data_IF_344314530260
#
_entry.id   IF_344314530260
#
_cell.length_a   1.000
_cell.length_b   1.000
_cell.length_c   1.000
_cell.angle_alpha   90.00
_cell.angle_beta   90.00
_cell.angle_gamma   90.00
#
_symmetry.space_group_name_H-M   'P 1'
#
loop_
_entity.id
_entity.type
_entity.pdbx_description
1 polymer ?
#
# COMPACT_ATOMS: atom_id res chain seq x y z
N UNK A 1 -13.61 53.12 -3.62
CA UNK A 1 -14.57 52.56 -2.84
C UNK A 1 -14.29 51.40 -2.36
N UNK A 2 -14.02 50.51 -1.11
CA UNK A 2 -15.32 50.20 0.34
C UNK A 2 -15.93 49.45 -0.26
N UNK A 3 -16.22 48.01 0.44
CA UNK A 3 -15.44 48.16 1.62
C UNK A 3 -15.86 46.61 2.44
N UNK A 4 -14.75 46.33 3.48
CA UNK A 4 -15.32 45.51 4.57
C UNK A 4 -16.17 44.40 4.36
N UNK A 5 -16.38 42.78 5.20
CA UNK A 5 -15.77 42.78 6.38
C UNK A 5 -15.66 41.37 6.72
N UNK A 6 -14.78 40.90 8.14
CA UNK A 6 -15.35 40.25 8.97
C UNK A 6 -15.15 38.07 8.28
N UNK A 7 -15.04 37.19 9.58
CA UNK A 7 -14.54 36.90 10.85
C UNK A 7 -13.52 36.00 11.11
N UNK A 8 -13.09 36.38 12.43
CA UNK A 8 -12.13 35.52 13.41
C UNK A 8 -12.40 33.98 13.20
N UNK A 9 -11.11 33.35 13.30
CA UNK A 9 -10.03 33.39 14.17
C UNK A 9 -8.96 32.06 14.47
N UNK A 10 -8.50 31.98 15.64
CA UNK A 10 -8.24 32.37 16.97
C UNK A 10 -7.21 31.45 17.49
N UNK A 11 -6.06 32.26 17.72
CA UNK A 11 -5.20 31.46 18.65
C UNK A 11 -4.12 32.77 19.24
N UNK A 12 -4.07 33.21 19.87
CA UNK A 12 -3.29 34.13 20.31
C UNK A 12 -2.77 34.02 21.74
N UNK A 13 -1.27 33.82 21.80
CA UNK A 13 -0.19 33.72 22.67
C UNK A 13 0.18 34.99 23.20
N UNK A 14 -0.05 35.73 23.83
CA UNK A 14 0.05 36.98 24.58
C UNK A 14 1.49 37.22 23.98
N UNK A 15 1.80 38.36 23.41
CA UNK A 15 2.66 39.23 24.02
C UNK A 15 3.10 40.14 25.27
N UNK A 16 3.22 39.85 26.46
CA UNK A 16 3.34 40.76 27.49
C UNK A 16 4.65 41.33 27.01
N UNK A 17 4.51 42.72 26.92
CA UNK A 17 5.58 43.88 27.22
C UNK A 17 6.46 43.87 28.35
N UNK A 18 7.37 42.88 28.37
CA UNK A 18 8.10 43.20 29.53
C UNK A 18 9.31 44.12 28.97
N UNK A 19 9.65 45.06 29.61
CA UNK A 19 10.38 46.52 29.00
C UNK A 19 11.50 46.31 29.46
N UNK A 20 12.78 45.31 29.18
CA UNK A 20 13.68 45.40 29.67
C UNK A 20 14.66 46.27 28.47
N UNK A 21 15.06 47.19 29.76
CA UNK A 21 16.13 48.55 29.06
C UNK A 21 17.11 48.59 29.18
N UNK A 22 17.36 47.61 28.27
CA UNK A 22 19.14 47.55 27.72
C UNK A 22 19.16 47.92 26.31
N UNK A 23 18.55 48.77 25.61
CA UNK A 23 18.34 49.18 24.24
C UNK A 23 18.91 50.45 23.90
N UNK A 24 20.41 50.47 23.01
CA UNK A 24 21.10 51.54 22.11
C UNK A 24 19.72 52.75 21.25
N UNK A 25 20.14 53.40 21.87
CA UNK A 25 18.96 54.28 21.02
C UNK A 25 19.75 54.87 19.61
N UNK A 26 20.04 54.16 19.29
CA UNK A 26 20.94 54.77 17.71
C UNK A 26 21.10 53.89 16.61
N UNK A 27 20.50 54.33 15.48
CA UNK A 27 20.95 53.58 13.94
C UNK A 27 22.56 53.69 13.85
N UNK A 28 23.52 52.76 14.34
CA UNK A 28 24.55 53.52 14.71
C UNK A 28 25.74 52.04 14.49
N UNK A 29 25.15 50.75 14.46
CA UNK A 29 26.17 49.68 13.82
C UNK A 29 25.51 48.67 13.53
N UNK A 30 25.27 48.37 11.98
CA UNK A 30 25.03 46.78 11.35
C UNK A 30 25.10 45.37 12.07
N UNK A 31 26.50 45.35 12.51
CA UNK A 31 27.11 44.12 13.36
C UNK A 31 26.88 43.37 15.04
N UNK A 32 25.92 44.90 15.51
CA UNK A 32 26.07 44.04 17.02
C UNK A 32 24.94 43.31 17.33
N UNK A 33 25.58 42.23 17.96
CA UNK A 33 24.60 41.29 18.40
C UNK A 33 24.35 41.81 19.91
N UNK A 34 23.05 41.23 20.49
CA UNK A 34 22.77 41.84 21.55
C UNK A 34 23.01 40.52 22.86
N UNK A 35 23.69 40.68 23.56
CA UNK A 35 23.41 39.44 25.07
C UNK A 35 22.60 39.65 25.73
N UNK A 36 21.37 38.96 26.12
CA UNK A 36 20.26 39.20 27.54
C UNK A 36 20.33 37.92 28.08
N UNK A 37 19.88 37.79 29.54
CA UNK A 37 19.74 36.79 30.38
C UNK A 37 18.10 37.47 30.61
N UNK A 38 17.72 35.62 30.75
CA UNK A 38 16.62 35.47 30.92
C UNK A 38 15.90 34.96 32.27
N UNK A 39 14.70 35.21 32.70
CA UNK A 39 13.80 35.37 33.80
C UNK A 39 14.76 33.75 34.32
N UNK A 40 14.72 32.71 33.78
CA UNK A 40 14.97 31.51 34.20
C UNK A 40 16.02 31.56 34.66
N UNK A 41 17.13 31.99 34.44
CA UNK A 41 18.37 32.15 34.33
C UNK A 41 19.18 31.42 33.70
N UNK A 42 18.63 31.68 32.46
CA UNK A 42 19.28 31.32 30.61
C UNK A 42 20.14 32.67 30.22
N UNK A 43 20.73 32.25 29.30
CA UNK A 43 20.98 33.18 28.23
C UNK A 43 20.24 33.51 26.55
N UNK A 44 20.59 34.56 26.11
CA UNK A 44 19.94 34.29 24.76
C UNK A 44 20.79 35.86 24.28
N UNK A 45 21.45 35.67 22.74
CA UNK A 45 21.93 36.42 21.39
C UNK A 45 20.66 36.82 21.20
N UNK A 46 20.43 38.17 20.67
CA UNK A 46 19.48 38.76 19.69
C UNK A 46 20.35 39.74 18.95
N UNK A 47 20.45 39.41 17.53
CA UNK A 47 21.24 40.25 16.14
C UNK A 47 20.11 40.08 15.10
N UNK A 48 20.63 40.86 14.29
CA UNK A 48 19.80 41.08 12.58
C UNK A 48 20.55 40.26 11.87
N UNK A 49 19.70 39.41 11.26
CA UNK A 49 20.22 38.85 10.15
C UNK A 49 20.69 39.46 8.99
N UNK A 50 21.28 38.49 7.49
CA UNK A 50 21.57 39.21 6.73
C UNK A 50 20.22 39.75 5.86
N UNK A 51 19.43 39.51 6.13
CA UNK A 51 18.11 39.68 5.64
C UNK A 51 17.26 41.33 7.04
N UNK A 52 18.08 41.79 7.11
CA UNK A 52 17.55 42.90 8.10
C UNK A 52 16.10 42.78 8.87
N UNK A 53 16.58 41.20 9.23
CA UNK A 53 14.83 40.88 10.31
C UNK A 53 15.89 40.66 11.70
N UNK A 54 15.32 40.56 12.50
CA UNK A 54 15.69 40.25 14.17
C UNK A 54 15.64 39.09 14.46
N UNK A 55 16.84 37.96 14.73
CA UNK A 55 16.49 37.16 15.32
C UNK A 55 17.23 37.00 16.48
N UNK A 56 16.63 35.29 17.25
CA UNK A 56 16.66 35.31 19.02
C UNK A 56 17.16 33.77 18.80
N UNK A 57 18.45 33.58 19.39
CA UNK A 57 18.99 32.21 19.53
C UNK A 57 19.08 31.75 21.15
N UNK A 58 18.42 31.09 21.78
CA UNK A 58 18.73 30.64 22.95
C UNK A 58 19.88 30.11 23.37
N UNK A 59 20.75 30.04 24.26
CA UNK A 59 21.96 29.35 24.20
C UNK A 59 21.60 28.50 25.85
N UNK A 60 20.50 28.88 26.80
CA UNK A 60 20.28 28.17 27.91
C UNK A 60 21.40 28.88 29.12
N UNK A 61 21.17 27.83 30.20
CA UNK A 61 22.10 28.04 31.35
C UNK A 61 24.00 27.66 30.71
N UNK A 62 24.13 29.15 31.61
CA UNK A 62 26.06 28.80 30.77
C UNK A 62 26.82 30.02 31.78
N UNK A 63 27.64 29.86 31.85
CA UNK A 63 28.59 31.33 32.39
C UNK A 63 28.59 32.47 31.39
N UNK A 64 28.40 33.32 32.17
CA UNK A 64 28.36 34.60 31.20
C UNK A 64 29.44 34.80 30.47
N UNK A 65 30.80 34.62 30.41
CA UNK A 65 31.79 34.64 30.00
C UNK A 65 31.92 33.57 28.84
N UNK A 66 31.16 32.49 28.54
CA UNK A 66 30.78 31.48 27.48
C UNK A 66 29.63 32.09 26.74
N UNK A 67 28.93 32.71 27.06
CA UNK A 67 27.49 33.49 26.68
C UNK A 67 28.37 34.35 25.82
N UNK A 68 29.15 35.28 26.40
CA UNK A 68 29.88 36.23 25.40
C UNK A 68 30.54 35.34 24.18
N UNK A 69 31.45 34.63 24.62
CA UNK A 69 31.96 33.91 23.68
C UNK A 69 31.18 33.57 22.76
N UNK A 70 30.15 32.85 22.44
CA UNK A 70 29.15 32.71 21.72
C UNK A 70 28.37 33.96 21.13
N UNK A 71 28.18 35.38 21.64
CA UNK A 71 27.95 35.98 21.07
C UNK A 71 28.96 36.75 20.09
N UNK A 72 30.13 36.64 20.21
CA UNK A 72 30.92 36.81 19.18
C UNK A 72 31.72 36.02 18.25
N UNK A 73 31.36 34.84 18.51
CA UNK A 73 31.45 33.41 17.22
C UNK A 73 29.96 33.76 16.50
N UNK A 74 28.71 34.14 17.07
CA UNK A 74 27.63 34.70 16.35
C UNK A 74 27.47 36.11 15.08
N UNK A 75 28.35 36.97 15.88
CA UNK A 75 28.69 38.28 14.80
C UNK A 75 30.12 38.09 13.86
N UNK A 76 30.98 37.16 13.68
CA UNK A 76 31.83 36.61 13.22
C UNK A 76 30.81 35.81 12.04
N UNK A 77 30.00 34.93 12.11
CA UNK A 77 29.54 34.29 11.23
C UNK A 77 28.24 35.11 10.48
N UNK A 78 27.85 36.30 11.51
CA UNK A 78 26.68 37.22 10.56
C UNK A 78 28.01 38.24 9.04
N UNK A 79 28.78 38.57 9.96
CA UNK A 79 29.94 39.63 9.02
C UNK A 79 30.73 38.35 8.00
N UNK A 80 30.84 37.01 8.33
CA UNK A 80 31.29 36.52 6.84
C UNK A 80 30.15 36.06 5.64
N UNK A 81 29.11 35.75 6.74
CA UNK A 81 27.50 35.71 5.45
C UNK A 81 27.55 36.96 4.99
N UNK A 82 27.90 38.44 5.31
CA UNK A 82 27.34 39.44 4.70
C UNK A 82 28.50 39.83 3.58
N UNK A 83 29.61 39.44 3.87
CA UNK A 83 30.83 39.85 3.50
C UNK A 83 31.16 38.71 2.39
N UNK A 84 30.73 37.65 2.28
CA UNK A 84 30.74 36.19 1.21
C UNK A 84 32.53 35.80 1.66
N UNK A 85 32.55 36.06 2.62
CA UNK A 85 34.32 35.32 2.74
C UNK A 85 34.10 34.12 3.59
N UNK A 86 35.28 33.23 3.65
CA UNK A 86 35.33 32.39 4.29
C UNK A 86 35.44 32.57 5.68
N UNK A 87 35.03 31.30 6.28
CA UNK A 87 35.09 31.31 8.19
C UNK A 87 36.55 31.83 8.48
N UNK A 88 36.75 32.38 9.72
CA UNK A 88 38.09 32.00 10.11
C UNK A 88 38.42 30.93 11.14
N UNK A 89 39.82 30.52 11.16
CA UNK A 89 39.84 29.01 11.63
C UNK A 89 39.28 29.07 12.81
N UNK A 90 39.39 29.59 13.88
CA UNK A 90 38.64 29.91 15.56
C UNK A 90 36.84 29.70 15.59
N UNK A 91 36.41 30.24 14.33
CA UNK A 91 34.93 30.43 14.34
C UNK A 91 35.05 28.94 13.56
N UNK A 92 35.68 28.68 12.43
CA UNK A 92 35.57 27.05 11.89
C UNK A 92 35.32 26.14 12.81
N UNK A 93 36.49 26.10 13.54
CA UNK A 93 36.55 25.01 14.95
C UNK A 93 35.77 25.01 15.76
N UNK A 94 35.16 26.21 16.40
CA UNK A 94 33.97 26.31 17.10
C UNK A 94 32.52 25.57 16.50
N UNK A 95 32.45 26.28 15.08
CA UNK A 95 31.33 25.61 14.22
C UNK A 95 31.68 23.66 14.51
N UNK A 96 32.61 23.55 14.10
CA UNK A 96 32.63 22.11 14.35
C UNK A 96 33.06 21.17 15.78
N UNK A 97 33.07 21.98 16.55
CA UNK A 97 33.00 21.65 18.49
C UNK A 97 31.42 21.92 18.58
N UNK A 98 30.44 22.77 18.28
CA UNK A 98 29.20 23.06 18.46
C UNK A 98 27.87 21.85 18.67
N UNK A 99 27.86 21.55 20.19
CA UNK A 99 26.67 19.92 20.37
C UNK A 99 25.09 20.71 19.42
N UNK A 100 25.07 19.45 19.06
CA UNK A 100 23.82 19.45 18.05
C UNK A 100 22.79 20.49 18.27
N UNK A 101 22.08 20.81 19.93
CA UNK A 101 21.21 21.57 19.58
C UNK A 101 21.64 23.35 19.32
N UNK A 102 22.57 23.28 19.27
CA UNK A 102 22.94 25.11 19.43
C UNK A 102 23.23 25.16 17.73
N UNK A 103 23.80 23.67 17.51
CA UNK A 103 24.17 23.48 15.94
C UNK A 103 22.67 24.24 15.16
N UNK A 104 21.34 23.01 15.26
CA UNK A 104 20.39 23.48 15.25
C UNK A 104 19.76 24.61 14.91
N UNK A 105 19.56 25.19 16.11
CA UNK A 105 19.31 26.49 16.25
C UNK A 105 19.65 27.33 16.01
N UNK A 106 21.00 27.53 15.23
CA UNK A 106 21.81 28.54 14.29
C UNK A 106 21.79 28.12 12.89
N UNK A 107 21.21 26.47 12.64
CA UNK A 107 20.99 26.50 11.31
C UNK A 107 19.10 27.01 10.93
N UNK A 108 18.37 27.13 12.08
CA UNK A 108 16.95 27.64 11.40
C UNK A 108 17.07 29.22 11.62
N UNK A 109 17.89 29.50 11.97
CA UNK A 109 18.18 31.68 11.80
C UNK A 109 18.93 31.48 10.60
N UNK A 110 19.67 30.67 9.75
CA UNK A 110 20.16 30.72 8.50
C UNK A 110 22.11 31.05 8.89
N UNK A 111 22.20 30.96 9.84
CA UNK A 111 23.73 31.57 10.78
C UNK A 111 24.69 30.61 9.93
N UNK A 112 24.21 29.14 10.03
CA UNK A 112 25.00 27.85 9.81
C UNK A 112 23.83 27.34 8.37
N UNK A 113 25.07 27.23 7.10
CA UNK A 113 24.40 26.30 5.86
C UNK A 113 24.47 24.77 6.71
N UNK A 114 23.38 24.59 6.61
CA UNK A 114 23.00 22.84 6.76
C UNK A 114 23.84 21.87 5.97
N UNK A 115 23.89 20.64 6.09
CA UNK A 115 24.14 19.57 4.83
C UNK A 115 22.68 20.26 4.05
N UNK A 116 23.37 20.51 2.56
CA UNK A 116 22.41 20.91 1.51
C UNK A 116 21.19 20.08 1.71
N UNK A 117 19.57 20.86 1.60
CA UNK A 117 18.84 20.42 2.10
C UNK A 117 18.37 19.57 0.84
N UNK A 118 18.21 18.41 0.91
CA UNK A 118 17.44 17.72 0.03
C UNK A 118 15.91 17.71 -0.16
N UNK A 119 15.36 18.32 -1.01
CA UNK A 119 13.91 18.34 -1.25
C UNK A 119 13.59 17.21 -1.72
N UNK A 120 11.73 17.17 -1.20
CA UNK A 120 11.65 15.57 -1.07
C UNK A 120 11.67 15.51 -2.94
N UNK A 121 11.22 16.01 -3.65
CA UNK A 121 10.88 15.65 -5.38
C UNK A 121 12.51 15.30 -5.59
N UNK A 122 13.38 15.90 -5.26
CA UNK A 122 14.70 15.65 -5.84
C UNK A 122 15.45 14.35 -5.31
N UNK A 123 14.79 14.04 -3.76
CA UNK A 123 15.64 12.53 -3.48
C UNK A 123 15.03 11.88 -3.18
N UNK A 124 13.09 11.83 -4.02
CA UNK A 124 12.50 10.60 -4.44
C UNK A 124 13.28 10.53 -5.81
N UNK A 125 13.51 11.73 -6.88
CA UNK A 125 14.10 10.74 -8.60
C UNK A 125 15.58 10.34 -8.45
N UNK A 126 16.07 10.38 -7.05
CA UNK A 126 17.39 10.14 -7.15
C UNK A 126 17.73 8.75 -6.48
N UNK A 127 16.80 8.62 -5.71
CA UNK A 127 16.39 7.01 -5.29
C UNK A 127 16.13 5.97 -6.31
N UNK A 128 14.94 7.05 -7.27
CA UNK A 128 14.85 5.91 -8.64
C UNK A 128 15.90 5.76 -9.09
N UNK A 129 16.34 6.36 -9.52
CA UNK A 129 17.19 6.30 -10.84
C UNK A 129 18.75 5.45 -10.28
N UNK A 130 19.06 5.87 -8.78
CA UNK A 130 19.94 5.11 -8.16
C UNK A 130 19.69 3.39 -8.56
N UNK A 131 18.41 3.20 -8.28
CA UNK A 131 17.63 1.56 -7.96
C UNK A 131 17.76 1.20 -9.63
N UNK A 132 17.35 1.72 -10.43
CA UNK A 132 17.39 1.89 -11.69
C UNK A 132 18.67 1.76 -12.78
N UNK A 133 19.63 2.35 -12.15
CA UNK A 133 20.87 2.21 -12.60
C UNK A 133 21.95 0.85 -12.06
N UNK A 134 21.41 0.18 -11.08
CA UNK A 134 21.78 -0.90 -9.98
C UNK A 134 21.26 -2.11 -10.79
N UNK A 135 20.49 -2.12 -11.74
CA UNK A 135 19.39 -3.23 -12.49
C UNK A 135 19.00 -4.13 -11.49
N UNK A 136 18.94 -3.34 -9.84
CA UNK A 136 18.34 -4.78 -9.07
C UNK A 136 17.04 -4.67 -8.61
N UNK A 137 16.14 -4.18 -9.43
CA UNK A 137 15.03 -3.91 -9.09
C UNK A 137 13.92 -3.72 -10.97
N UNK A 138 13.08 -4.42 -10.98
CA UNK A 138 11.97 -5.05 -12.68
C UNK A 138 11.26 -3.59 -12.89
N UNK A 139 10.74 -3.12 -13.77
CA UNK A 139 10.42 -1.90 -14.52
C UNK A 139 8.75 -1.84 -13.55
N UNK A 140 8.28 -3.17 -13.49
CA UNK A 140 6.56 -3.03 -12.67
C UNK A 140 6.76 -2.28 -11.49
N UNK A 141 7.74 -2.77 -10.67
CA UNK A 141 8.54 -1.67 -9.31
C UNK A 141 8.28 -0.82 -9.54
N UNK A 142 9.16 -0.01 -10.50
CA UNK A 142 10.12 1.30 -10.74
C UNK A 142 8.82 2.05 -11.34
N UNK A 143 7.91 1.30 -11.97
CA UNK A 143 6.68 2.06 -12.21
C UNK A 143 5.89 2.37 -10.99
N UNK A 144 5.20 1.30 -10.26
CA UNK A 144 4.61 1.02 -8.90
C UNK A 144 5.34 2.48 -8.05
N UNK A 145 6.61 2.64 -8.16
CA UNK A 145 6.97 3.78 -6.92
C UNK A 145 6.85 5.13 -7.71
N UNK A 146 6.95 4.97 -8.77
CA UNK A 146 6.54 6.17 -9.65
C UNK A 146 5.79 6.68 -9.43
N UNK A 147 4.57 5.86 -9.74
CA UNK A 147 2.64 6.36 -8.95
C UNK A 147 3.07 6.83 -7.68
N UNK A 148 3.77 6.49 -6.62
CA UNK A 148 3.50 6.20 -5.15
C UNK A 148 4.80 7.73 -5.12
N UNK A 149 5.07 8.34 -5.46
CA UNK A 149 6.57 9.66 -5.64
C UNK A 149 5.18 10.53 -5.72
N UNK A 150 4.67 10.27 -7.17
CA UNK A 150 3.82 11.46 -8.18
C UNK A 150 3.10 11.58 -6.33
N UNK A 151 2.44 11.04 -5.64
CA UNK A 151 1.08 11.22 -4.70
C UNK A 151 2.01 12.06 -3.38
N UNK A 152 3.12 11.14 -3.24
CA UNK A 152 4.04 12.25 -2.00
C UNK A 152 4.05 13.14 -2.60
N UNK A 153 4.26 13.99 -3.65
CA UNK A 153 4.25 15.50 -4.06
C UNK A 153 3.24 16.30 -4.61
N UNK A 154 2.39 15.60 -4.67
CA UNK A 154 0.80 16.05 -4.81
C UNK A 154 0.34 16.24 -3.36
N UNK A 155 1.16 15.78 -2.45
CA UNK A 155 0.32 15.95 -0.83
C UNK A 155 1.25 17.28 -0.33
N UNK A 156 2.60 16.46 -0.07
CA UNK A 156 3.57 17.14 0.58
C UNK A 156 4.13 18.77 -0.05
N UNK A 157 3.95 19.01 -1.64
CA UNK A 157 4.95 19.63 -2.45
C UNK A 157 6.27 19.16 -2.65
N UNK A 158 6.90 19.32 -3.87
CA UNK A 158 7.82 19.34 -4.52
C UNK A 158 9.43 19.64 -3.72
N UNK A 159 9.13 21.07 -2.84
CA UNK A 159 9.97 21.88 -2.20
C UNK A 159 10.46 21.32 -1.12
N UNK A 160 9.06 20.56 -0.32
CA UNK A 160 9.40 20.22 0.85
C UNK A 160 10.50 19.61 1.16
N UNK A 161 11.32 20.08 2.34
CA UNK A 161 12.50 19.59 2.82
C UNK A 161 12.55 18.42 3.87
N UNK A 162 13.34 17.55 3.18
CA UNK A 162 12.77 16.41 3.99
C UNK A 162 13.19 16.11 5.43
N UNK A 163 13.65 16.69 6.07
CA UNK A 163 13.79 16.82 7.80
C UNK A 163 12.40 17.35 8.24
N UNK A 164 11.88 18.29 7.49
CA UNK A 164 10.45 19.26 8.02
C UNK A 164 8.99 17.90 7.64
N UNK A 165 9.48 16.83 7.30
CA UNK A 165 8.47 15.68 6.79
C UNK A 165 8.61 15.15 8.21
N UNK A 166 6.85 15.31 9.01
CA UNK A 166 7.19 14.31 10.55
C UNK A 166 5.88 13.05 10.59
N UNK A 167 6.04 12.33 11.12
CA UNK A 167 5.61 10.66 11.82
C UNK A 167 4.18 11.29 11.89
N UNK A 168 3.61 12.41 11.89
CA UNK A 168 2.23 13.25 12.19
C UNK A 168 1.98 13.81 10.67
N UNK A 169 2.70 14.32 9.89
CA UNK A 169 2.52 14.33 8.15
C UNK A 169 1.82 12.87 7.61
N UNK A 170 2.96 11.98 7.61
CA UNK A 170 2.73 10.27 7.32
C UNK A 170 0.83 10.34 7.36
N UNK A 171 0.87 10.22 8.72
CA UNK A 171 -0.59 9.83 8.66
C UNK A 171 -1.45 10.42 8.22
N UNK A 172 -0.90 12.24 8.54
CA UNK A 172 -2.50 13.05 7.30
C UNK A 172 -2.55 12.26 5.83
N UNK A 173 -1.00 11.98 5.47
CA UNK A 173 -0.91 11.45 3.94
C UNK A 173 -1.69 10.18 4.13
N UNK A 174 -1.35 9.49 4.57
CA UNK A 174 -2.41 8.05 4.93
C UNK A 174 -3.54 8.10 5.23
N UNK A 175 -4.22 9.65 5.60
CA UNK A 175 -5.45 9.26 5.20
C UNK A 175 -6.47 10.36 4.44
N UNK A 176 -5.60 11.24 3.90
CA UNK A 176 -5.73 11.79 2.68
C UNK A 176 -5.45 11.22 1.18
N UNK A 177 -5.36 10.35 1.34
CA UNK A 177 -5.18 8.68 0.38
C UNK A 177 -6.46 7.74 0.44
N UNK A 178 -6.96 7.72 1.60
CA UNK A 178 -8.41 7.22 1.77
C UNK A 178 -9.34 8.28 1.37
N UNK A 179 -9.46 9.42 1.97
CA UNK A 179 -10.32 10.20 2.06
C UNK A 179 -10.84 10.67 0.00
N UNK A 180 -9.68 11.74 0.23
CA UNK A 180 -9.79 12.28 -1.06
C UNK A 180 -9.59 11.86 -2.48
N UNK A 181 -8.25 10.36 -2.19
CA UNK A 181 -7.47 9.59 -3.19
C UNK A 181 -8.15 9.08 -3.37
N UNK A 182 -9.59 8.21 -2.48
CA UNK A 182 -10.58 6.97 -2.65
C UNK A 182 -9.88 5.98 -3.13
N UNK A 183 -8.92 5.84 -2.57
CA UNK A 183 -7.40 4.18 -2.50
C UNK A 183 -8.25 3.60 -1.35
N UNK A 184 -8.51 2.12 -2.30
CA UNK A 184 -8.88 0.85 -1.50
C UNK A 184 -7.82 0.66 -0.22
N UNK A 185 -8.07 0.30 0.89
CA UNK A 185 -7.21 0.03 2.00
C UNK A 185 -5.86 -0.25 1.69
N UNK A 186 -5.67 -1.88 1.16
CA UNK A 186 -4.50 -2.43 0.36
C UNK A 186 -3.40 -1.46 -0.72
N UNK A 187 -4.14 -0.67 -1.12
CA UNK A 187 -3.88 0.39 -1.60
C UNK A 187 -3.01 1.23 -1.12
N UNK A 188 -3.79 2.16 0.10
CA UNK A 188 -2.88 2.78 0.62
C UNK A 188 -1.55 2.26 1.47
N UNK A 189 -2.06 0.74 2.65
CA UNK A 189 -0.76 0.24 3.02
C UNK A 189 0.16 -0.17 1.64
N UNK A 190 -0.27 -0.59 0.54
CA UNK A 190 1.10 -0.52 0.12
C UNK A 190 1.76 0.38 -0.76
N UNK A 191 1.52 1.55 -0.54
CA UNK A 191 1.49 3.32 -1.12
C UNK A 191 3.07 3.37 0.56
N UNK A 192 2.02 3.11 1.16
CA UNK A 192 2.65 3.43 2.86
C UNK A 192 4.28 2.79 3.15
N UNK A 193 4.43 1.40 2.27
CA UNK A 193 5.47 0.66 2.71
C UNK A 193 5.89 0.93 1.72
N UNK A 194 5.74 1.44 0.34
CA UNK A 194 7.44 2.33 -0.78
C UNK A 194 7.45 4.03 0.47
N UNK A 195 6.50 4.20 0.46
CA UNK A 195 7.14 5.45 1.27
C UNK A 195 8.24 5.41 2.54
N UNK A 196 7.74 4.31 3.31
CA UNK A 196 8.56 3.84 4.26
C UNK A 196 9.70 3.69 3.69
N UNK A 197 9.82 3.11 2.43
CA UNK A 197 11.35 2.09 1.78
C UNK A 197 12.07 3.40 1.34
N UNK A 198 11.33 4.32 0.93
CA UNK A 198 12.20 5.60 0.17
C UNK A 198 13.01 6.46 1.76
N UNK A 199 11.75 6.69 2.67
CA UNK A 199 12.28 7.34 4.11
C UNK A 199 13.29 6.61 4.61
N UNK A 200 13.65 5.21 4.55
CA UNK A 200 14.46 4.59 4.99
C UNK A 200 15.60 4.28 4.58
N UNK A 201 15.88 5.09 3.27
CA UNK A 201 16.84 4.65 2.49
C UNK A 201 17.39 6.53 2.91
N UNK A 202 16.72 7.63 3.28
CA UNK A 202 17.22 8.90 3.73
C UNK A 202 17.89 8.64 5.32
N UNK A 203 17.18 7.47 6.31
CA UNK A 203 17.84 8.19 7.55
C UNK A 203 19.39 7.05 7.21
N UNK A 204 19.50 6.01 6.31
CA UNK A 204 20.90 5.03 6.00
C UNK A 204 21.66 6.01 5.43
N UNK A 205 21.31 7.07 4.63
CA UNK A 205 22.07 7.72 3.95
C UNK A 205 22.20 9.69 5.18
N UNK A 206 21.84 9.01 5.59
CA UNK A 206 21.97 10.14 6.82
C UNK A 206 21.27 11.80 6.60
N UNK A 207 20.30 11.96 5.98
CA UNK A 207 19.87 13.20 5.17
C UNK A 207 18.32 13.42 6.29
N UNK A 208 18.24 12.40 7.35
CA UNK A 208 17.23 12.90 8.06
C UNK A 208 17.33 11.64 9.56
N UNK A 209 17.13 12.24 10.80
CA UNK A 209 17.57 11.70 12.06
C UNK A 209 16.70 10.05 11.91
N UNK A 210 15.73 10.42 11.13
CA UNK A 210 14.39 9.25 11.49
C UNK A 210 13.26 8.84 10.56
N UNK A 211 12.14 8.01 10.37
CA UNK A 211 11.63 7.53 9.71
C UNK A 211 10.26 7.77 9.22
N UNK A 212 9.23 8.89 9.03
CA UNK A 212 8.61 9.45 9.70
C UNK A 212 7.34 8.45 9.24
N UNK A 213 7.57 7.59 7.97
CA UNK A 213 6.73 6.05 7.60
C UNK A 213 6.82 5.52 8.89
N UNK A 214 7.25 4.92 9.46
CA UNK A 214 7.91 3.89 10.52
C UNK A 214 6.73 3.37 11.32
N UNK A 215 5.59 4.00 11.73
CA UNK A 215 4.79 3.39 12.41
C UNK A 215 3.33 3.08 11.97
N UNK A 216 3.26 3.56 10.55
CA UNK A 216 1.89 3.31 9.59
C UNK A 216 1.77 1.46 9.60
N UNK A 217 1.20 0.86 9.25
CA UNK A 217 0.66 -0.17 8.67
C UNK A 217 0.50 -0.08 7.12
N UNK A 218 1.90 -1.15 7.09
CA UNK A 218 2.11 -1.59 5.50
C UNK A 218 1.99 -2.83 5.08
N UNK A 219 1.46 -3.92 5.91
CA UNK A 219 1.37 -4.82 5.04
C UNK A 219 0.15 -5.25 4.75
N UNK A 220 0.01 -5.46 3.52
CA UNK A 220 -1.38 -5.85 2.35
C UNK A 220 -2.39 -7.14 3.01
N UNK A 221 -3.20 -7.08 3.55
CA UNK A 221 -4.31 -8.39 3.89
C UNK A 221 -4.77 -9.09 2.73
N UNK A 222 -4.88 -10.09 2.30
CA UNK A 222 -5.79 -10.72 1.76
C UNK A 222 -7.73 -9.90 1.62
N UNK A 223 -8.45 -10.77 0.80
CA UNK A 223 -9.73 -9.93 0.61
C UNK A 223 -10.50 -11.45 -0.01
N UNK A 224 -10.90 -11.73 1.39
CA UNK A 224 -11.72 -12.82 0.99
C UNK A 224 -12.98 -12.36 0.50
N UNK A 225 -13.74 -11.83 0.25
CA UNK A 225 -14.94 -11.11 -0.63
C UNK A 225 -14.94 -11.50 -1.84
N UNK A 226 -13.80 -10.83 -2.38
CA UNK A 226 -12.98 -11.41 -3.74
C UNK A 226 -12.51 -12.98 -3.88
N UNK A 227 -12.80 -13.92 -3.04
CA UNK A 227 -12.44 -15.20 -3.78
C UNK A 227 -13.51 -15.87 -4.19
N UNK A 228 -14.09 -16.22 -5.46
CA UNK A 228 -14.10 -17.25 -6.20
C UNK A 228 -14.00 -18.39 -7.08
N UNK A 229 -15.18 -19.17 -6.49
CA UNK A 229 -14.87 -20.93 -7.23
C UNK A 229 -14.78 -20.81 -8.34
N UNK A 230 -14.52 -21.34 -9.47
CA UNK A 230 -15.09 -21.34 -10.67
C UNK A 230 -14.59 -22.82 -11.42
N UNK A 231 -16.14 -23.15 -10.89
CA UNK A 231 -16.68 -24.51 -11.21
C UNK A 231 -16.29 -25.42 -12.81
N UNK A 232 -16.57 -26.53 -13.18
CA UNK A 232 -16.57 -26.86 -14.45
C UNK A 232 -17.39 -26.67 -15.48
N UNK A 233 -19.14 -26.22 -15.06
CA UNK A 233 -20.13 -26.04 -16.05
C UNK A 233 -19.92 -24.64 -16.36
N UNK A 234 -19.32 -23.70 -15.61
CA UNK A 234 -18.79 -22.10 -15.71
C UNK A 234 -17.57 -22.25 -16.46
N UNK A 235 -16.83 -23.13 -16.53
CA UNK A 235 -15.72 -23.48 -17.83
C UNK A 235 -16.52 -23.80 -18.94
N UNK A 236 -17.01 -24.41 -18.85
CA UNK A 236 -17.72 -25.16 -20.06
C UNK A 236 -18.06 -24.16 -21.09
N UNK A 237 -19.36 -23.52 -20.52
CA UNK A 237 -20.11 -22.66 -21.06
C UNK A 237 -19.32 -21.33 -21.47
N UNK A 238 -18.13 -20.94 -20.92
CA UNK A 238 -17.33 -19.83 -21.32
C UNK A 238 -15.95 -20.53 -22.26
N UNK A 239 -15.68 -21.50 -22.49
CA UNK A 239 -15.08 -21.99 -23.10
C UNK A 239 -15.76 -21.58 -25.23
N UNK A 240 -17.31 -22.12 -24.75
CA UNK A 240 -17.87 -21.93 -26.20
C UNK A 240 -17.80 -20.31 -26.83
N UNK A 241 -17.84 -19.76 -25.72
CA UNK A 241 -17.48 -18.17 -26.04
C UNK A 241 -16.67 -17.45 -26.38
N UNK A 242 -15.66 -18.39 -26.40
CA UNK A 242 -13.73 -17.42 -26.24
C UNK A 242 -13.55 -17.80 -27.74
N UNK A 243 -12.81 -16.50 -28.90
CA UNK A 243 -13.01 -16.65 -30.05
C UNK A 243 -11.83 -17.17 -31.32
N UNK A 244 -11.06 -18.10 -30.32
CA UNK A 244 -10.75 -19.08 -30.82
C UNK A 244 -9.61 -20.09 -30.41
N UNK A 245 -9.21 -21.61 -30.87
CA UNK A 245 -8.53 -22.33 -29.86
C UNK A 245 -7.41 -21.64 -29.08
N UNK A 246 -6.39 -20.53 -29.40
CA UNK A 246 -5.44 -19.92 -28.56
C UNK A 246 -6.50 -19.83 -27.40
N UNK A 247 -7.12 -18.90 -27.23
CA UNK A 247 -8.00 -18.18 -26.04
C UNK A 247 -8.04 -19.14 -25.29
N UNK A 248 -8.56 -20.45 -25.47
CA UNK A 248 -9.33 -21.17 -24.86
C UNK A 248 -8.20 -22.66 -24.77
N UNK A 249 -7.19 -22.22 -25.18
CA UNK A 249 -6.27 -22.93 -24.39
C UNK A 249 -5.52 -22.13 -23.47
N UNK A 250 -5.55 -21.00 -23.65
CA UNK A 250 -4.55 -19.67 -22.55
C UNK A 250 -5.82 -20.14 -21.19
N UNK A 251 -7.06 -20.18 -21.35
CA UNK A 251 -8.33 -20.50 -20.21
C UNK A 251 -7.91 -21.50 -19.55
N UNK A 252 -7.51 -22.79 -20.35
CA UNK A 252 -7.49 -24.10 -19.85
C UNK A 252 -6.50 -23.96 -19.13
N UNK A 253 -5.22 -23.24 -19.52
CA UNK A 253 -3.56 -23.17 -18.75
C UNK A 253 -4.13 -22.68 -17.41
N UNK A 254 -4.73 -21.46 -17.35
CA UNK A 254 -4.81 -20.50 -16.56
C UNK A 254 -6.27 -21.39 -15.09
N UNK A 255 -6.67 -22.15 -15.50
CA UNK A 255 -7.81 -23.06 -14.91
C UNK A 255 -7.36 -24.19 -14.56
N UNK A 256 -6.61 -25.12 -15.13
CA UNK A 256 -6.49 -26.39 -14.94
C UNK A 256 -5.19 -26.78 -14.67
N UNK A 257 -4.05 -25.83 -15.94
CA UNK A 257 -2.48 -25.99 -15.82
C UNK A 257 -2.20 -24.98 -14.71
N UNK A 258 -3.18 -24.28 -14.08
CA UNK A 258 -3.14 -23.17 -12.55
C UNK A 258 -2.15 -22.08 -13.03
N UNK A 259 -1.82 -21.72 -14.28
CA UNK A 259 -0.87 -20.80 -14.85
C UNK A 259 -1.00 -19.19 -14.10
N UNK A 260 0.23 -18.62 -14.13
CA UNK A 260 0.02 -16.64 -13.56
C UNK A 260 0.06 -16.60 -15.10
N UNK A 261 -1.04 -15.95 -14.99
CA UNK A 261 -0.95 -14.88 -16.14
C UNK A 261 -0.86 -13.28 -16.62
N UNK A 262 -0.52 -12.45 -16.96
CA UNK A 262 0.59 -13.02 -18.20
C UNK A 262 2.00 -13.65 -17.91
N UNK A 263 2.31 -13.61 -16.90
CA UNK A 263 4.32 -13.65 -16.73
C UNK A 263 4.85 -15.03 -16.70
N UNK A 264 4.03 -16.27 -16.59
CA UNK A 264 4.18 -17.30 -17.10
C UNK A 264 3.77 -17.78 -18.38
N UNK A 265 2.96 -17.67 -19.02
CA UNK A 265 2.30 -17.73 -19.87
C UNK A 265 2.62 -17.34 -21.16
N UNK A 266 3.38 -15.87 -21.20
CA UNK A 266 4.10 -15.10 -22.16
C UNK A 266 5.58 -16.16 -22.47
N UNK A 267 5.75 -17.02 -21.80
CA UNK A 267 7.30 -17.54 -22.20
C UNK A 267 7.53 -18.86 -22.60
N UNK A 268 6.13 -19.34 -22.49
CA UNK A 268 5.99 -20.64 -22.56
C UNK A 268 6.26 -21.40 -24.11
N UNK A 269 7.21 -22.23 -23.97
CA UNK A 269 7.38 -22.96 -25.47
C UNK A 269 6.95 -24.86 -26.03
N UNK A 270 7.31 -24.60 -27.02
CA UNK A 270 6.76 -26.07 -27.28
C UNK A 270 8.14 -27.14 -26.66
N UNK A 271 9.92 -26.67 -26.82
CA UNK A 271 10.44 -27.33 -26.06
C UNK A 271 10.45 -27.23 -24.22
N UNK A 272 9.40 -26.35 -23.95
CA UNK A 272 9.07 -26.79 -22.57
C UNK A 272 7.98 -28.37 -22.31
N UNK A 273 7.67 -28.71 -23.11
CA UNK A 273 6.68 -29.70 -23.41
C UNK A 273 7.10 -31.28 -23.61
N UNK A 274 7.16 -31.56 -22.45
CA UNK A 274 7.47 -32.97 -22.37
C UNK A 274 6.55 -34.11 -22.15
N UNK A 275 6.36 -35.08 -23.70
CA UNK A 275 5.25 -35.66 -24.01
C UNK A 275 5.43 -36.99 -24.06
N UNK A 276 6.27 -37.63 -23.53
CA UNK A 276 6.34 -38.85 -22.98
C UNK A 276 6.31 -39.09 -21.50
N UNK A 277 6.84 -38.35 -21.02
CA UNK A 277 6.40 -38.10 -19.15
C UNK A 277 5.22 -36.87 -18.76
N UNK A 278 4.59 -36.65 -19.81
CA UNK A 278 3.54 -35.63 -20.00
C UNK A 278 3.54 -34.45 -18.67
N UNK A 279 4.71 -33.78 -18.73
CA UNK A 279 5.39 -32.42 -18.30
C UNK A 279 5.47 -31.38 -18.88
N UNK A 280 5.25 -30.51 -18.34
CA UNK A 280 5.58 -29.10 -18.37
C UNK A 280 6.39 -28.42 -17.45
N UNK A 281 7.73 -27.78 -18.25
CA UNK A 281 8.50 -26.69 -17.54
C UNK A 281 7.92 -25.22 -17.56
N UNK A 282 7.47 -24.61 -16.24
CA UNK A 282 6.92 -23.68 -16.37
C UNK A 282 7.53 -22.20 -15.59
N UNK A 283 8.72 -21.77 -16.68
CA UNK A 283 9.63 -21.03 -16.05
C UNK A 283 8.70 -19.61 -15.36
N UNK A 284 9.36 -19.08 -14.23
CA UNK A 284 8.99 -18.09 -12.93
C UNK A 284 9.72 -16.90 -13.01
N UNK A 285 10.01 -16.05 -13.93
CA UNK A 285 10.83 -14.91 -13.94
C UNK A 285 10.26 -13.94 -12.75
N UNK A 286 9.81 -13.83 -12.09
CA UNK A 286 9.05 -13.30 -10.46
C UNK A 286 10.04 -14.12 -9.70
N UNK A 287 10.67 -15.43 -9.50
CA UNK A 287 11.15 -16.08 -8.54
C UNK A 287 12.46 -16.41 -9.09
N UNK A 288 13.32 -16.41 -10.39
CA UNK A 288 14.16 -16.33 -10.82
C UNK A 288 15.20 -15.84 -10.30
N UNK A 289 14.78 -14.28 -9.23
CA UNK A 289 16.69 -13.86 -7.96
C UNK A 289 16.45 -15.19 -7.56
N UNK A 290 15.74 -16.40 -7.11
CA UNK A 290 15.83 -16.66 -6.24
C UNK A 290 16.56 -18.53 -6.29
N UNK A 291 17.50 -19.09 -6.25
CA UNK A 291 18.21 -19.95 -6.62
C UNK A 291 17.12 -20.93 -6.35
N UNK A 292 17.17 -21.78 -8.04
CA UNK A 292 16.19 -22.73 -7.89
C UNK A 292 14.91 -22.45 -8.03
N UNK A 293 14.30 -21.17 -7.86
CA UNK A 293 12.90 -20.99 -8.13
C UNK A 293 12.88 -20.41 -9.56
N UNK A 294 13.43 -20.44 -10.24
CA UNK A 294 13.66 -20.23 -11.43
C UNK A 294 12.48 -21.00 -12.24
N UNK A 295 12.19 -22.05 -12.33
CA UNK A 295 11.66 -22.83 -13.20
C UNK A 295 10.87 -23.83 -12.23
N UNK A 296 9.57 -24.76 -12.58
CA UNK A 296 9.44 -25.61 -11.72
C UNK A 296 9.03 -26.88 -12.99
N UNK A 297 8.32 -27.71 -12.89
CA UNK A 297 7.84 -28.79 -13.38
C UNK A 297 6.39 -29.28 -12.88
N UNK A 298 5.40 -29.33 -13.86
CA UNK A 298 4.23 -29.88 -13.60
C UNK A 298 3.07 -30.62 -14.54
N UNK A 299 2.64 -31.63 -13.94
CA UNK A 299 2.01 -32.69 -14.94
C UNK A 299 1.11 -31.98 -15.78
N UNK A 300 1.36 -32.14 -17.03
CA UNK A 300 0.31 -31.71 -17.76
C UNK A 300 -1.54 -32.54 -17.43
N UNK A 301 -1.37 -31.47 -16.66
CA UNK A 301 -3.01 -32.27 -16.25
C UNK A 301 -3.98 -32.75 -17.35
N UNK A 302 -5.02 -33.30 -17.24
CA UNK A 302 -5.78 -34.82 -18.32
C UNK A 302 -6.60 -33.30 -18.93
N UNK A 303 -7.66 -32.01 -18.22
CA UNK A 303 -8.16 -31.06 -19.11
C UNK A 303 -7.73 -30.12 -20.00
N UNK A 304 -6.47 -30.10 -19.72
CA UNK A 304 -5.45 -29.70 -20.95
C UNK A 304 -4.87 -30.52 -22.31
N UNK A 305 -4.71 -31.59 -21.57
CA UNK A 305 -4.19 -32.79 -23.09
C UNK A 305 -4.85 -32.42 -24.58
N UNK A 306 -5.78 -32.33 -24.43
CA UNK A 306 -6.67 -32.31 -25.43
C UNK A 306 -6.64 -30.96 -26.31
N UNK A 307 -6.28 -30.06 -26.18
CA UNK A 307 -6.73 -28.93 -26.50
C UNK A 307 -4.84 -28.16 -26.57
N UNK A 308 -4.13 -28.40 -25.90
CA UNK A 308 -2.68 -28.42 -26.01
C UNK A 308 -2.19 -29.25 -27.06
N UNK A 309 -2.30 -30.45 -27.23
CA UNK A 309 -2.19 -31.29 -28.50
C UNK A 309 -3.03 -30.55 -29.88
N UNK A 310 -3.86 -30.25 -29.76
CA UNK A 310 -4.91 -29.87 -30.92
C UNK A 310 -3.63 -28.32 -31.48
N UNK A 311 -3.36 -27.70 -30.44
CA UNK A 311 -2.72 -26.36 -30.84
C UNK A 311 -1.24 -26.55 -30.86
N UNK A 312 -0.64 -27.89 -30.77
CA UNK A 312 0.57 -28.40 -31.14
C UNK A 312 0.80 -28.52 -32.94
N UNK A 313 -0.47 -29.74 -33.18
CA UNK A 313 -0.43 -30.05 -34.30
C UNK A 313 -1.52 -28.84 -35.21
N UNK A 314 -1.80 -28.35 -34.88
CA UNK A 314 -2.11 -26.69 -35.64
C UNK A 314 -1.02 -25.83 -35.73
N UNK A 315 0.26 -25.76 -35.02
CA UNK A 315 1.11 -24.84 -35.33
C UNK A 315 2.02 -25.25 -36.10
N UNK A 316 2.55 -24.33 -37.07
CA UNK A 316 3.49 -24.35 -38.03
C UNK A 316 5.01 -25.01 -37.99
N UNK A 317 5.64 -25.75 -38.82
CA UNK A 317 6.79 -26.28 -38.52
C UNK A 317 7.93 -25.39 -38.07
N UNK A 318 8.65 -25.34 -37.04
CA UNK A 318 9.39 -24.57 -36.12
C UNK A 318 9.17 -23.50 -35.63
N UNK A 319 7.48 -23.10 -35.56
CA UNK A 319 7.27 -22.40 -34.52
C UNK A 319 7.73 -22.36 -32.91
N UNK A 320 8.02 -21.60 -32.00
CA UNK A 320 8.57 -21.37 -30.49
C UNK A 320 7.74 -21.75 -29.92
N UNK A 321 6.75 -20.50 -29.75
CA UNK A 321 5.81 -20.21 -28.90
C UNK A 321 3.88 -21.01 -28.69
N UNK A 322 4.03 -21.15 -27.16
CA UNK A 322 2.41 -21.97 -26.98
C UNK A 322 1.87 -21.33 -27.25
N UNK A 323 1.64 -19.72 -27.04
CA UNK A 323 0.48 -19.12 -27.12
C UNK A 323 1.23 -17.68 -27.93
N UNK A 324 2.12 -18.54 -29.71
CA UNK A 324 1.75 -16.91 -30.30
C UNK A 324 1.76 -15.51 -30.55
N UNK A 325 0.28 -15.21 -30.51
CA UNK A 325 -0.30 -14.28 -30.38
C UNK A 325 -0.44 -13.47 -28.86
N UNK A 326 -1.08 -14.41 -28.06
CA UNK A 326 -1.08 -14.14 -27.01
C UNK A 326 0.04 -13.39 -26.15
N UNK A 327 1.26 -13.81 -25.96
CA UNK A 327 2.45 -13.62 -25.85
C UNK A 327 2.70 -12.03 -25.46
N UNK A 328 2.15 -11.44 -26.33
CA UNK A 328 2.82 -9.89 -26.28
C UNK A 328 1.62 -8.81 -25.64
N UNK A 329 0.48 -9.26 -25.84
CA UNK A 329 -0.73 -8.64 -25.41
C UNK A 329 -0.78 -8.50 -24.12
N UNK A 330 -1.03 -7.22 -23.51
CA UNK A 330 -1.56 -6.25 -22.10
C UNK A 330 -2.90 -7.50 -21.29
N UNK A 331 -2.16 -7.62 -19.99
CA UNK A 331 -2.83 -8.18 -19.26
C UNK A 331 -3.92 -8.08 -18.98
N UNK A 332 -4.50 -6.29 -19.37
CA UNK A 332 -5.95 -5.60 -19.61
C UNK A 332 -7.04 -6.14 -20.46
N UNK A 333 -6.26 -6.67 -21.34
CA UNK A 333 -7.25 -6.81 -23.07
C UNK A 333 -7.00 -8.43 -22.55
N UNK A 334 -6.43 -9.26 -22.22
CA UNK A 334 -6.56 -10.46 -21.66
C UNK A 334 -7.47 -10.55 -20.77
N UNK A 335 -7.75 -10.07 -19.82
CA UNK A 335 -8.85 -9.92 -19.01
C UNK A 335 -10.33 -9.35 -19.36
N UNK A 336 -10.16 -8.07 -20.35
CA UNK A 336 -11.49 -7.80 -21.32
C UNK A 336 -11.97 -8.69 -22.05
N UNK A 337 -11.37 -9.16 -22.85
CA UNK A 337 -11.82 -10.11 -23.85
C UNK A 337 -12.06 -11.61 -23.18
N UNK A 338 -12.01 -11.68 -21.74
CA UNK A 338 -12.78 -13.29 -21.37
C UNK A 338 -13.72 -12.34 -20.32
N UNK A 339 -13.31 -12.06 -19.96
CA UNK A 339 -15.02 -10.85 -19.12
C UNK A 339 -16.11 -10.86 -20.20
N UNK A 340 -15.87 -10.32 -21.20
CA UNK A 340 -16.76 -10.41 -22.43
C UNK A 340 -16.92 -11.89 -22.66
N UNK A 341 -16.41 -12.81 -22.71
CA UNK A 341 -16.83 -14.02 -22.97
C UNK A 341 -17.81 -14.66 -22.16
N UNK A 342 -16.95 -14.27 -20.61
CA UNK A 342 -18.63 -14.58 -19.32
C UNK A 342 -19.63 -13.99 -19.49
N UNK A 343 -19.62 -12.87 -19.91
CA UNK A 343 -20.49 -12.29 -20.11
C UNK A 343 -22.25 -12.65 -21.14
N UNK A 344 -21.07 -13.16 -22.23
CA UNK A 344 -21.87 -13.66 -23.39
C UNK A 344 -22.62 -15.40 -22.98
N UNK A 345 -21.44 -15.88 -22.26
CA UNK A 345 -22.12 -17.36 -21.45
C UNK A 345 -23.45 -16.73 -20.56
N UNK A 346 -23.75 -15.71 -20.17
CA UNK A 346 -24.75 -15.42 -19.30
C UNK A 346 -24.57 -15.58 -18.09
N UNK A 347 -23.23 -15.59 -18.11
CA UNK A 347 -22.70 -15.64 -16.45
C UNK A 347 -22.18 -13.77 -15.85
N UNK A 348 -22.10 -13.46 -14.65
CA UNK A 348 -21.56 -12.48 -14.39
C UNK A 348 -19.99 -12.56 -13.81
N UNK A 349 -18.99 -11.42 -14.38
CA UNK A 349 -17.73 -11.53 -14.19
C UNK A 349 -17.02 -11.38 -12.96
N UNK A 350 -16.35 -12.51 -12.09
CA UNK A 350 -15.99 -12.87 -10.87
C UNK A 350 -14.46 -11.96 -10.69
N UNK A 351 -14.11 -11.38 -9.63
CA UNK A 351 -13.36 -10.43 -9.25
C UNK A 351 -11.84 -11.38 -9.44
N UNK A 352 -11.19 -10.55 -9.82
CA UNK A 352 -9.58 -11.37 -9.82
C UNK A 352 -9.31 -12.38 -11.11
N UNK A 353 -10.34 -12.63 -11.93
CA UNK A 353 -10.40 -13.68 -13.15
C UNK A 353 -9.36 -14.49 -12.89
N UNK A 354 -8.09 -14.33 -13.51
CA UNK A 354 -6.96 -15.62 -13.48
C UNK A 354 -6.55 -15.51 -11.99
N UNK A 355 -6.51 -14.94 -10.69
CA UNK A 355 -6.28 -15.71 -9.90
C UNK A 355 -7.12 -16.48 -8.74
N UNK A 356 -8.41 -16.40 -9.70
CA UNK A 356 -9.75 -17.34 -8.95
C UNK A 356 -9.47 -18.30 -9.60
N UNK A 357 -9.32 -18.25 -11.21
CA UNK A 357 -8.88 -19.39 -12.41
C UNK A 357 -8.11 -20.17 -11.19
N UNK A 358 -6.91 -19.86 -10.69
CA UNK A 358 -5.80 -20.42 -10.51
C UNK A 358 -5.94 -21.46 -8.84
N UNK A 359 -6.67 -19.86 -8.14
CA UNK A 359 -7.50 -20.68 -6.95
C UNK A 359 -8.20 -21.80 -6.62
N UNK A 360 -8.77 -21.54 -7.56
CA UNK A 360 -10.16 -23.00 -7.51
C UNK A 360 -9.37 -24.55 -8.32
N UNK A 361 -7.97 -24.21 -8.87
CA UNK A 361 -7.11 -25.65 -9.13
C UNK A 361 -6.23 -25.97 -7.91
N UNK A 362 -5.69 -24.59 -7.30
CA UNK A 362 -4.93 -24.39 -5.97
C UNK A 362 -5.97 -25.60 -4.62
N UNK A 363 -7.24 -25.32 -4.94
CA UNK A 363 -8.30 -26.24 -3.89
C UNK A 363 -8.33 -27.39 -4.37
N UNK A 364 -8.66 -28.00 -5.69
CA UNK A 364 -8.78 -28.98 -6.14
C UNK A 364 -7.76 -30.15 -6.09
N UNK A 365 -6.27 -29.65 -6.28
CA UNK A 365 -5.46 -30.43 -6.68
C UNK A 365 -4.99 -30.44 -5.27
N UNK A 366 -5.24 -30.27 -3.82
CA UNK A 366 -4.93 -29.94 -2.20
C UNK A 366 -6.46 -31.54 -2.17
N UNK A 367 -7.18 -31.55 -2.39
CA UNK A 367 -8.30 -31.97 -2.17
C UNK A 367 -7.90 -33.46 -2.97
N UNK A 368 -7.18 -33.58 -3.73
CA UNK A 368 -6.38 -34.84 -4.38
C UNK A 368 -5.69 -35.01 -3.92
N UNK A 369 -4.47 -34.52 -3.68
CA UNK A 369 -2.97 -34.58 -3.24
C UNK A 369 -2.07 -34.25 -2.27
N UNK A 370 -1.04 -34.29 -1.56
CA UNK A 370 -0.59 -33.62 0.07
C UNK A 370 -0.54 -32.39 -0.45
N UNK A 371 -0.68 -31.61 0.33
CA UNK A 371 -0.45 -30.08 -0.07
C UNK A 371 0.39 -29.53 -0.54
N UNK A 372 1.76 -30.62 -0.22
CA UNK A 372 3.54 -30.01 -0.29
C UNK A 372 3.94 -29.99 -2.01
N UNK A 373 2.80 -31.44 -2.60
CA UNK A 373 3.09 -31.52 -3.56
C UNK A 373 2.17 -30.70 -4.92
N UNK A 374 1.25 -30.48 -4.25
CA UNK A 374 0.24 -29.39 -5.21
C UNK A 374 0.60 -27.92 -5.38
N UNK A 375 1.56 -27.60 -4.12
CA UNK A 375 2.25 -26.43 -3.64
C UNK A 375 3.29 -26.12 -4.91
N UNK A 376 4.45 -27.68 -4.54
CA UNK A 376 5.60 -27.47 -5.83
C UNK A 376 5.39 -27.41 -7.42
N UNK A 377 3.71 -27.84 -7.81
CA UNK A 377 3.44 -28.07 -9.07
C UNK A 377 3.06 -26.52 -9.73
N UNK A 378 2.53 -25.96 -8.28
CA UNK A 378 1.93 -24.62 -8.76
C UNK A 378 2.93 -23.53 -8.30
N UNK A 379 4.11 -24.17 -7.41
CA UNK A 379 5.00 -23.17 -7.41
C UNK A 379 4.35 -22.11 -6.57
N UNK A 380 4.00 -22.26 -4.96
CA UNK A 380 3.66 -21.33 -3.92
C UNK A 380 4.54 -22.26 -2.99
N UNK A 381 4.59 -21.50 -1.65
CA UNK A 381 4.19 -21.98 -0.54
C UNK A 381 3.04 -22.64 0.21
N UNK A 382 3.20 -23.78 0.96
CA UNK A 382 1.72 -23.56 1.57
C UNK A 382 0.98 -22.67 2.34
N UNK A 383 1.97 -21.96 3.24
CA UNK A 383 1.54 -20.69 3.95
C UNK A 383 0.93 -19.54 2.70
N UNK A 384 1.16 -19.55 1.72
CA UNK A 384 0.61 -18.67 0.65
C UNK A 384 -0.61 -19.55 -0.19
N UNK A 385 -0.74 -20.45 -0.04
CA UNK A 385 -2.00 -21.25 -0.23
C UNK A 385 -3.58 -20.94 0.57
N UNK A 386 -2.73 -21.25 2.10
CA UNK A 386 -3.58 -20.76 3.11
C UNK A 386 -4.45 -19.65 2.87
N UNK A 387 -3.52 -18.26 3.03
CA UNK A 387 -4.15 -17.29 2.33
C UNK A 387 -4.31 -16.52 1.84
N UNK A 388 -4.69 -17.39 0.57
CA UNK A 388 -5.04 -16.86 -1.03
C UNK A 388 -5.48 -17.39 -1.85
N UNK A 389 -5.22 -19.32 -1.28
CA UNK A 389 -6.27 -19.77 -2.60
C UNK A 389 -6.94 -20.86 -1.97
N UNK A 390 -7.29 -21.42 -1.04
CA UNK A 390 -7.62 -22.26 -0.44
C UNK A 390 -9.13 -22.01 -0.05
N UNK A 391 -10.67 -22.78 -0.36
CA UNK A 391 -11.62 -22.17 -0.63
C UNK A 391 -12.67 -23.15 0.15
N UNK A 392 -13.34 -23.28 1.26
CA UNK A 392 -14.16 -24.39 1.13
C UNK A 392 -15.28 -24.08 0.06
N UNK A 393 -15.70 -25.25 -0.31
CA UNK A 393 -16.46 -25.31 -1.77
C UNK A 393 -18.23 -25.97 -1.36
N UNK A 394 -19.20 -26.08 -1.68
CA UNK A 394 -20.30 -27.18 -1.63
C UNK A 394 -20.19 -28.70 -1.75
N UNK A 395 -18.93 -28.99 -2.36
CA UNK A 395 -18.89 -30.35 -2.23
C UNK A 395 -17.85 -30.88 -1.67
N UNK A 396 -17.01 -30.06 -0.48
CA UNK A 396 -16.67 -30.16 0.42
C UNK A 396 -17.61 -30.40 1.64
N UNK A 397 -18.61 -29.74 1.73
CA UNK A 397 -20.20 -29.90 2.66
C UNK A 397 -20.90 -31.11 2.29
N UNK A 398 -20.88 -31.58 1.29
CA UNK A 398 -21.62 -32.57 0.61
C UNK A 398 -21.15 -33.65 0.97
N UNK A 399 -19.25 -33.70 0.46
CA UNK A 399 -18.32 -34.95 1.02
C UNK A 399 -18.45 -35.37 2.41
N UNK A 400 -18.87 -34.20 3.08
CA UNK A 400 -18.43 -34.54 4.50
C UNK A 400 -19.84 -34.92 5.42
N UNK A 401 -20.66 -35.13 4.49
CA UNK A 401 -22.28 -35.56 5.02
C UNK A 401 -22.53 -36.85 4.43
N UNK A 402 -21.73 -37.16 3.43
CA UNK A 402 -21.57 -38.76 2.77
C UNK A 402 -20.53 -39.35 2.55
N UNK A 403 -19.86 -38.73 2.84
CA UNK A 403 -18.28 -39.80 2.79
C UNK A 403 -17.82 -40.45 4.35
N UNK A 404 -17.88 -41.82 4.43
CA UNK A 404 -17.33 -41.51 6.54
C UNK A 404 -15.25 -41.38 6.26
N UNK A 405 -15.60 -40.52 6.89
CA UNK A 405 -13.57 -40.88 6.60
C UNK A 405 -13.01 -42.00 7.50
N UNK A 406 -13.52 -42.97 8.31
CA UNK A 406 -13.06 -44.54 8.77
C UNK A 406 -14.09 -45.00 9.34
N UNK A 407 -14.11 -46.46 9.39
CA UNK A 407 -15.19 -47.29 9.97
C UNK A 407 -14.99 -46.99 11.36
N UNK A 408 -16.46 -46.87 12.20
CA UNK A 408 -16.43 -46.69 13.96
C UNK A 408 -16.65 -48.65 14.23
N UNK A 409 -15.66 -48.74 14.92
CA UNK A 409 -15.08 -49.95 15.13
C UNK A 409 -16.59 -50.99 16.19
N UNK A 410 -17.46 -49.64 16.76
CA UNK A 410 -18.36 -50.14 17.48
C UNK A 410 -19.50 -50.04 17.05
N UNK A 411 -19.85 -49.85 15.85
CA UNK A 411 -21.11 -49.72 15.11
C UNK A 411 -20.98 -51.20 14.25
N UNK A 412 -20.70 -52.18 14.10
CA UNK A 412 -20.66 -53.48 13.71
C UNK A 412 -21.31 -54.08 14.95
N UNK A 413 -21.34 -53.77 16.41
CA UNK A 413 -22.11 -55.15 17.44
C UNK A 413 -23.63 -54.23 17.30
N UNK A 414 -23.59 -53.26 16.57
CA UNK A 414 -25.54 -52.60 17.26
C UNK A 414 -26.42 -52.81 15.85
N UNK A 415 -26.22 -53.63 14.72
CA UNK A 415 -27.04 -54.02 13.72
C UNK A 415 -28.49 -54.93 14.41
N UNK A 416 -28.19 -55.81 15.70
CA UNK A 416 -29.43 -56.02 16.11
C UNK A 416 -30.23 -55.64 17.41
N UNK A 417 -30.39 -54.46 17.88
CA UNK A 417 -31.57 -54.46 18.80
C UNK A 417 -32.29 -52.85 18.00
N UNK A 418 -33.52 -52.51 18.34
CA UNK A 418 -34.18 -51.57 17.94
C UNK A 418 -34.82 -50.98 16.85
N UNK A 419 -35.88 -51.29 16.39
CA UNK A 419 -36.57 -50.30 15.36
C UNK A 419 -36.60 -48.49 15.25
N UNK A 420 -36.80 -48.00 14.10
CA UNK A 420 -36.35 -47.16 14.44
C UNK A 420 -38.43 -45.71 15.28
N UNK A 421 -37.90 -45.10 16.45
CA UNK A 421 -39.24 -44.35 16.64
C UNK A 421 -38.71 -42.81 16.40
N UNK A 422 -39.06 -42.70 15.41
CA UNK A 422 -38.68 -41.02 15.20
C UNK A 422 -39.69 -40.17 15.86
N UNK A 423 -39.33 -39.42 16.78
CA UNK A 423 -40.04 -38.56 17.82
C UNK A 423 -38.87 -37.16 17.69
N UNK A 424 -38.84 -35.99 16.90
CA UNK A 424 -38.64 -34.45 16.78
C UNK A 424 -39.49 -33.81 17.45
N UNK A 425 -39.64 -33.34 18.42
CA UNK A 425 -40.78 -32.41 18.67
C UNK A 425 -40.26 -31.14 17.43
N UNK A 426 -41.18 -30.38 17.19
CA UNK A 426 -41.03 -29.41 16.03
C UNK A 426 -40.43 -28.24 16.73
N UNK A 427 -38.90 -28.14 16.45
CA UNK A 427 -38.63 -26.25 16.84
C UNK A 427 -38.70 -25.24 15.53
N UNK A 428 -40.03 -25.09 15.74
CA UNK A 428 -40.23 -23.07 15.09
C UNK A 428 -39.34 -22.78 16.00
N UNK A 429 -39.11 -21.78 15.04
CA UNK A 429 -37.74 -20.91 15.28
C UNK A 429 -39.20 -19.62 15.68
N UNK A 430 -39.82 -18.72 16.60
CA UNK A 430 -40.75 -18.06 16.89
C UNK A 430 -40.52 -16.27 16.14
N UNK A 431 -41.27 -16.35 15.07
CA UNK A 431 -42.23 -15.09 14.89
C UNK A 431 -42.65 -14.19 15.58
N UNK A 432 -42.30 -13.18 15.55
CA UNK A 432 -43.28 -12.52 17.06
C UNK A 432 -43.90 -11.32 15.93
N UNK A 433 -45.71 -11.70 16.36
CA UNK A 433 -46.39 -11.03 16.16
C UNK A 433 -47.45 -11.98 16.79
N UNK A 434 -48.59 -11.21 17.51
CA UNK A 434 -49.17 -9.49 17.84
C UNK A 434 -50.01 -9.81 18.96
N UNK A 435 -49.60 -8.44 19.73
CA UNK A 435 -50.74 -8.05 20.65
C UNK A 435 -51.12 -8.41 21.56
N UNK A 436 -51.22 -8.35 22.65
CA UNK A 436 -52.22 -7.76 23.69
C UNK A 436 -51.82 -6.67 24.95
N UNK A 437 -52.37 -5.60 25.29
CA UNK A 437 -52.24 -4.43 26.34
C UNK A 437 -51.84 -4.77 27.61
N UNK A 438 -51.24 -4.04 28.32
CA UNK A 438 -51.87 -3.14 29.43
C UNK A 438 -51.08 -2.07 29.31
N UNK A 439 -51.73 -1.02 29.38
CA UNK A 439 -51.50 0.22 30.68
C UNK A 439 -50.46 1.17 31.25
N UNK A 440 -50.15 2.44 30.88
CA UNK A 440 -49.41 3.87 31.40
C UNK A 440 -48.00 3.68 32.02
N UNK A 441 -47.07 4.24 31.77
CA UNK A 441 -47.34 6.07 32.19
C UNK A 441 -46.93 6.95 31.33
N UNK A 442 -47.27 7.82 31.39
CA UNK A 442 -46.61 9.23 30.34
C UNK A 442 -45.84 9.79 31.53
N UNK A 443 -44.06 9.85 31.08
CA UNK A 443 -43.68 11.62 31.54
C UNK A 443 -42.78 11.95 30.38
N UNK A 444 -42.54 13.37 29.96
CA UNK A 444 -42.74 14.07 28.81
C UNK A 444 -42.24 15.18 29.41
N UNK A 445 -40.51 15.14 28.41
CA UNK A 445 -39.29 16.11 28.15
C UNK A 445 -38.50 15.78 27.13
N UNK A 446 -38.35 15.92 25.86
CA UNK A 446 -39.19 17.14 25.09
C UNK A 446 -37.90 17.42 23.59
N UNK A 447 -38.98 18.22 23.06
CA UNK A 447 -37.99 19.24 22.10
C UNK A 447 -37.38 18.19 20.87
N UNK A 448 -38.34 18.35 19.91
CA UNK A 448 -38.51 18.56 18.17
C UNK A 448 -37.25 18.45 17.52
N UNK A 449 -37.19 17.64 16.50
CA UNK A 449 -36.96 18.19 15.12
C UNK A 449 -38.06 17.73 14.20
N UNK A 450 -37.67 18.57 12.95
CA UNK A 450 -39.14 18.84 12.28
C UNK A 450 -39.52 18.05 10.70
N UNK A 451 -40.28 17.75 10.86
CA UNK A 451 -40.81 17.07 8.94
C UNK A 451 -41.08 18.03 8.48
N UNK A 452 -40.62 17.59 6.93
CA UNK A 452 -40.94 18.06 5.16
C UNK A 452 -41.57 16.57 5.01
N UNK A 453 -42.35 16.72 3.83
CA UNK A 453 -42.92 15.49 3.67
C UNK A 453 -42.36 15.32 1.82
N UNK A 454 -42.38 13.83 1.24
CA UNK A 454 -42.10 13.79 -0.26
C UNK A 454 -43.10 13.65 -0.86
N UNK A 455 -42.59 14.41 -2.26
CA UNK A 455 -43.53 15.06 -3.34
C UNK A 455 -43.61 13.73 -4.47
N UNK A 456 -44.82 13.75 -5.06
CA UNK A 456 -45.30 12.68 -5.85
C UNK A 456 -44.38 12.20 -6.97
N UNK A 457 -44.85 11.32 -7.99
CA UNK A 457 -44.12 11.25 -9.05
C UNK A 457 -45.35 11.79 -9.91
N UNK A 458 -45.24 12.22 -11.01
CA UNK A 458 -46.37 12.12 -12.17
C UNK A 458 -45.27 11.69 -13.65
N UNK A 459 -46.37 11.38 -14.37
CA UNK A 459 -45.96 11.60 -16.04
C UNK A 459 -46.04 12.26 -16.36
N UNK A 460 -45.54 12.95 -17.34
CA UNK A 460 -45.98 13.43 -18.71
C UNK A 460 -45.17 13.05 -20.05
N UNK A 461 -45.14 13.32 -21.45
CA UNK A 461 -44.96 13.09 -22.58
C UNK A 461 -44.19 14.35 -23.46
N UNK A 462 -43.83 14.40 -24.01
CA UNK A 462 -43.57 15.60 -25.44
C UNK A 462 -42.62 16.22 -24.97
N UNK A 463 -41.66 16.52 -25.93
CA UNK A 463 -41.62 16.74 -27.22
C UNK A 463 -40.23 16.32 -28.03
#
# INVERSE_FOLDING_TARGET
>A
MADARYLHGLLTRSHKSWACGCCPKHPGDPNVASLCRDEHGGWRVLFCGADDKRYTVRLGKCTRKAADTCKVMVERLIEAQRLGVPLDGPTAAWVKALDAKLRDRLQRVGLLQGPPQQILQRFLNDYIEQRQRRGDVADATVRSWRLTVRKLLEFFGPDKPLHAITSEDAERWAAWLRADCKHAENTVRRRCGWARQFFAHGVRHKLITENPFAGLVTAVRPVPERRFFVDRDTVAKVLEQLPNAEWRLLFLLARFQGLRVPSETRNLRWCDVNWDAMTLVIHSPKTARHKGRDKRICPIFPEVQAELRAAFDAAEPGSVWLLPTLRSVPRTTLCYRIERAVLAAGLTPWPQLFVNLRASRATELVDAYPSHVASAWLGHTEAIADAHYRQVTPAHLQRATTEATGDIPWAAQKAAQYPAVSVCPDVSLPGHENAHLLEETVIHTGTSLSVVPPVNRSMCELR
#
